data_IF_570688984346
#
_entry.id   IF_570688984346
#
_cell.length_a   1.000
_cell.length_b   1.000
_cell.length_c   1.000
_cell.angle_alpha   90.00
_cell.angle_beta   90.00
_cell.angle_gamma   90.00
#
_symmetry.space_group_name_H-M   'P 1'
#
loop_
_entity.id
_entity.type
_entity.pdbx_description
1 polymer ?
#
# COMPACT_ATOMS: atom_id res chain seq x y z
N UNK A 1 35.11 -4.22 39.08
CA UNK A 1 34.63 -5.34 38.34
C UNK A 1 33.14 -5.52 38.66
N UNK A 2 32.28 -6.44 38.10
CA UNK A 2 30.91 -6.33 37.89
C UNK A 2 30.28 -6.90 39.18
N UNK A 3 29.00 -6.85 39.53
CA UNK A 3 27.88 -7.28 38.57
C UNK A 3 26.54 -6.86 39.90
N UNK A 4 25.54 -5.88 39.16
CA UNK A 4 24.36 -6.88 38.66
C UNK A 4 23.52 -7.59 39.11
N UNK A 5 22.35 -7.29 39.88
CA UNK A 5 21.16 -7.89 40.21
C UNK A 5 20.41 -7.17 41.63
N UNK A 6 19.42 -6.45 41.61
CA UNK A 6 17.62 -6.89 41.37
C UNK A 6 17.03 -5.61 40.83
N UNK A 7 16.03 -5.25 39.91
CA UNK A 7 15.04 -4.49 39.83
C UNK A 7 14.19 -5.19 39.45
N UNK A 8 13.88 -6.54 39.02
CA UNK A 8 12.88 -7.15 38.65
C UNK A 8 11.85 -7.54 39.55
N UNK A 9 11.82 -7.31 40.75
CA UNK A 9 10.58 -7.74 41.94
C UNK A 9 9.66 -6.51 42.02
N UNK A 10 9.71 -5.36 41.35
CA UNK A 10 9.00 -4.24 41.95
C UNK A 10 7.72 -4.42 41.14
N UNK A 11 7.60 -4.78 39.96
CA UNK A 11 6.11 -4.49 38.43
C UNK A 11 5.47 -5.74 39.06
N UNK A 12 5.27 -6.32 40.60
CA UNK A 12 3.95 -7.32 40.18
C UNK A 12 2.85 -7.18 41.01
N UNK A 13 3.23 -6.09 41.87
CA UNK A 13 1.95 -5.29 42.92
C UNK A 13 1.18 -4.30 42.14
N UNK A 14 1.10 -3.63 40.81
CA UNK A 14 0.84 -2.40 40.71
C UNK A 14 -0.97 -2.69 40.01
N UNK A 15 -1.18 -4.12 39.73
CA UNK A 15 -2.78 -4.30 39.51
C UNK A 15 -3.50 -4.42 40.58
N UNK A 16 -2.74 -4.75 42.04
CA UNK A 16 -3.99 -5.15 42.70
C UNK A 16 -4.14 -3.71 43.68
N UNK A 17 -3.27 -2.55 43.71
CA UNK A 17 -3.23 -1.51 44.00
C UNK A 17 -4.52 -0.80 43.28
N UNK A 18 -4.60 -1.17 41.94
CA UNK A 18 -5.47 -0.23 41.11
C UNK A 18 -6.75 -0.38 41.05
N UNK A 19 -7.01 -2.02 41.80
CA UNK A 19 -8.17 -2.65 42.02
C UNK A 19 -8.84 -1.91 43.38
N UNK A 20 -8.17 -1.37 44.21
CA UNK A 20 -8.32 -1.10 45.59
C UNK A 20 -8.87 0.50 45.72
N UNK A 21 -8.58 0.94 44.68
CA UNK A 21 -8.49 2.83 44.36
C UNK A 21 -10.33 2.80 43.93
N UNK A 22 -11.39 2.03 43.44
CA UNK A 22 -12.46 2.53 42.77
C UNK A 22 -13.54 2.59 44.39
N UNK A 23 -13.73 1.89 45.04
CA UNK A 23 -14.12 2.20 46.85
C UNK A 23 -14.66 2.89 47.10
N UNK A 24 -13.83 3.69 46.55
CA UNK A 24 -13.93 5.30 48.36
C UNK A 24 -14.03 6.65 47.56
N UNK A 25 -14.35 6.40 45.96
CA UNK A 25 -14.51 8.29 45.46
C UNK A 25 -15.38 8.77 45.68
N UNK A 26 -16.65 8.39 46.41
CA UNK A 26 -17.56 9.72 46.92
C UNK A 26 -17.21 10.49 48.56
N UNK A 27 -16.17 10.57 48.93
CA UNK A 27 -16.13 11.23 50.05
C UNK A 27 -14.49 11.93 50.31
N UNK A 28 -14.52 12.71 48.78
CA UNK A 28 -13.18 13.43 49.27
C UNK A 28 -13.80 14.62 48.90
N UNK A 29 -14.24 15.22 50.08
CA UNK A 29 -14.69 16.99 50.36
C UNK A 29 -13.35 17.76 50.47
N UNK A 30 -12.47 17.57 51.48
CA UNK A 30 -11.71 18.47 51.65
C UNK A 30 -10.91 18.97 50.21
N UNK A 31 -10.34 19.95 50.32
CA UNK A 31 -8.86 20.81 49.86
C UNK A 31 -7.71 19.99 49.88
N UNK A 32 -7.03 19.58 49.28
CA UNK A 32 -5.83 19.59 48.97
C UNK A 32 -4.98 20.16 49.40
N UNK A 33 -3.99 19.93 50.64
CA UNK A 33 -3.35 20.90 51.82
C UNK A 33 -2.20 21.62 50.89
N UNK A 34 -2.06 22.50 50.49
CA UNK A 34 -1.09 23.56 49.76
C UNK A 34 0.32 22.93 50.38
N UNK A 35 1.37 22.27 49.78
CA UNK A 35 2.77 21.96 49.90
C UNK A 35 2.93 23.00 50.43
N UNK A 36 3.53 22.99 51.79
CA UNK A 36 4.86 24.46 52.60
C UNK A 36 6.17 23.65 52.19
N UNK A 37 6.97 23.99 51.05
CA UNK A 37 8.05 23.61 50.90
C UNK A 37 8.65 24.35 52.27
N UNK A 38 9.43 23.53 53.12
CA UNK A 38 10.33 24.21 53.98
C UNK A 38 11.43 24.92 53.37
N UNK A 39 11.78 26.23 53.17
CA UNK A 39 13.10 26.79 52.94
C UNK A 39 14.23 25.81 53.27
N UNK A 40 14.98 25.27 52.16
CA UNK A 40 16.44 25.36 52.24
C UNK A 40 17.12 26.19 51.81
N UNK A 41 17.78 26.92 51.91
CA UNK A 41 18.43 28.10 51.35
C UNK A 41 20.14 27.86 50.43
N UNK A 42 19.56 26.98 49.89
CA UNK A 42 21.13 26.54 48.50
C UNK A 42 20.24 25.83 47.80
N UNK A 43 20.45 26.68 45.96
CA UNK A 43 20.36 25.91 44.82
C UNK A 43 19.68 26.47 44.01
N UNK A 44 20.62 27.93 43.62
CA UNK A 44 19.48 28.28 42.25
C UNK A 44 19.97 27.85 41.24
N UNK A 45 19.54 26.93 41.15
CA UNK A 45 19.04 26.04 39.45
C UNK A 45 18.25 26.63 39.37
N UNK A 46 17.95 28.31 38.65
CA UNK A 46 16.75 28.55 38.17
C UNK A 46 16.48 27.78 36.89
N UNK A 47 14.97 27.05 37.10
CA UNK A 47 14.29 26.81 36.34
C UNK A 47 14.32 27.70 34.53
N UNK A 48 15.95 27.78 33.68
CA UNK A 48 16.11 28.21 32.87
C UNK A 48 15.05 27.93 31.61
N UNK A 49 14.76 28.61 31.32
CA UNK A 49 13.60 28.78 29.95
C UNK A 49 14.25 29.30 28.89
N UNK A 50 13.80 28.62 27.61
CA UNK A 50 14.36 28.83 26.63
C UNK A 50 13.08 29.37 26.04
N UNK A 51 13.59 30.72 24.62
CA UNK A 51 12.03 31.30 24.22
C UNK A 51 12.55 30.43 22.56
N UNK A 52 11.45 30.50 22.03
CA UNK A 52 12.15 29.77 20.75
C UNK A 52 10.36 30.32 20.04
N UNK A 53 10.91 31.53 19.21
CA UNK A 53 9.85 31.85 18.14
C UNK A 53 10.02 31.42 16.83
N UNK A 54 8.91 31.02 16.30
CA UNK A 54 8.83 30.22 15.00
C UNK A 54 7.59 31.05 14.01
N UNK A 55 8.27 31.62 12.83
CA UNK A 55 7.39 32.55 12.14
C UNK A 55 6.62 33.60 13.00
N UNK A 56 7.02 34.18 14.31
CA UNK A 56 6.08 35.37 14.76
C UNK A 56 5.54 34.61 16.47
N UNK A 57 5.64 33.38 16.46
CA UNK A 57 4.74 33.22 17.60
C UNK A 57 5.73 32.16 18.38
N UNK A 58 5.80 33.01 19.67
CA UNK A 58 6.33 32.31 20.75
C UNK A 58 5.98 31.20 21.48
N UNK A 59 7.00 29.95 21.98
CA UNK A 59 6.85 29.15 22.52
C UNK A 59 7.70 29.11 23.97
N UNK A 60 8.07 28.72 24.73
CA UNK A 60 8.44 28.59 26.21
C UNK A 60 8.90 27.14 26.27
N UNK A 61 9.89 26.97 26.67
CA UNK A 61 10.10 25.46 27.23
C UNK A 61 11.52 25.72 28.07
N UNK A 62 11.65 24.95 29.12
CA UNK A 62 12.62 24.71 29.70
C UNK A 62 14.29 23.70 29.40
N UNK A 63 14.85 25.04 29.50
CA UNK A 63 16.23 24.25 28.88
C UNK A 63 16.29 22.91 29.02
N UNK A 64 16.28 22.47 30.28
CA UNK A 64 16.52 21.16 30.52
C UNK A 64 15.95 19.99 29.83
N UNK A 65 14.39 20.47 29.43
CA UNK A 65 13.79 19.17 28.29
C UNK A 65 13.86 19.31 26.96
N UNK A 66 14.59 20.49 26.51
CA UNK A 66 15.63 20.36 25.42
C UNK A 66 16.83 19.04 25.04
N UNK A 67 17.60 19.28 26.12
CA UNK A 67 18.94 18.58 26.67
C UNK A 67 18.81 17.61 26.56
N UNK A 68 17.47 16.80 27.12
CA UNK A 68 17.28 15.36 27.09
C UNK A 68 17.36 14.61 26.05
N UNK A 69 17.15 15.40 24.52
CA UNK A 69 17.27 14.75 23.50
C UNK A 69 18.40 15.37 22.55
N UNK A 70 19.68 15.11 22.61
CA UNK A 70 20.82 16.18 22.31
C UNK A 70 21.18 15.49 20.63
N UNK A 71 20.32 14.23 20.02
CA UNK A 71 20.52 14.04 18.93
C UNK A 71 19.97 14.80 17.82
N UNK A 72 18.60 15.75 18.52
CA UNK A 72 17.91 16.59 17.83
C UNK A 72 18.36 17.66 17.61
N UNK A 73 17.60 18.89 16.43
CA UNK A 73 17.88 20.30 16.24
C UNK A 73 17.97 20.88 17.32
N UNK A 74 16.77 21.26 18.25
CA UNK A 74 16.69 21.68 19.43
C UNK A 74 17.64 21.59 20.41
N UNK A 75 18.06 19.95 20.97
CA UNK A 75 18.57 19.45 21.81
C UNK A 75 20.28 19.55 21.66
N UNK A 76 20.98 19.96 20.65
CA UNK A 76 22.37 20.16 20.15
C UNK A 76 22.61 21.55 20.00
N UNK A 77 24.09 21.57 19.98
CA UNK A 77 24.70 23.20 20.03
C UNK A 77 24.40 23.98 18.72
N UNK A 78 23.63 22.89 17.74
CA UNK A 78 23.03 23.53 16.21
C UNK A 78 21.85 24.49 16.49
N UNK A 79 21.12 24.27 18.07
CA UNK A 79 19.81 25.28 17.80
C UNK A 79 20.96 26.93 18.45
N UNK A 80 22.03 26.93 18.44
CA UNK A 80 22.68 28.03 18.60
C UNK A 80 23.18 29.15 17.57
N UNK A 81 23.23 28.40 16.69
CA UNK A 81 22.76 29.22 15.14
C UNK A 81 21.85 29.95 14.69
N UNK A 82 20.28 29.76 15.63
CA UNK A 82 19.42 30.05 15.38
C UNK A 82 18.54 31.19 16.77
N UNK A 83 20.20 31.69 17.23
CA UNK A 83 20.16 32.43 18.49
C UNK A 83 20.36 33.84 18.22
N UNK A 84 19.25 35.19 18.55
CA UNK A 84 19.06 36.04 18.29
C UNK A 84 20.42 36.94 19.42
N UNK A 85 20.88 37.34 19.60
CA UNK A 85 21.28 37.80 20.81
C UNK A 85 20.53 39.04 21.20
N UNK A 86 19.90 39.78 20.54
CA UNK A 86 19.12 41.07 20.36
C UNK A 86 17.88 41.04 20.93
N UNK A 87 17.08 39.79 20.83
CA UNK A 87 16.15 40.06 21.32
C UNK A 87 16.00 38.56 22.25
N UNK A 88 17.14 37.65 22.24
CA UNK A 88 17.37 36.50 23.53
C UNK A 88 16.55 35.00 23.05
N UNK A 89 16.28 35.15 21.51
CA UNK A 89 15.54 34.12 21.54
C UNK A 89 15.60 33.26 20.45
N UNK A 90 15.22 32.12 20.17
CA UNK A 90 15.53 31.25 18.96
C UNK A 90 14.56 31.57 18.33
N UNK A 91 15.37 32.03 16.38
CA UNK A 91 14.54 31.89 15.57
C UNK A 91 14.14 31.13 14.46
N UNK A 92 13.28 30.39 13.96
CA UNK A 92 12.52 29.58 13.07
C UNK A 92 11.59 30.33 12.24
N UNK A 93 11.60 30.24 10.58
CA UNK A 93 10.95 30.29 9.69
C UNK A 93 10.52 29.07 9.14
N UNK A 94 9.32 28.52 10.11
CA UNK A 94 8.86 27.38 9.95
C UNK A 94 7.25 27.49 10.72
N UNK A 95 6.60 26.34 10.32
CA UNK A 95 5.01 26.27 10.74
C UNK A 95 5.18 26.12 12.43
N UNK A 96 4.15 27.48 13.01
CA UNK A 96 3.76 27.36 13.85
C UNK A 96 3.51 25.84 14.43
N UNK A 97 2.01 25.59 13.93
CA UNK A 97 1.23 24.84 14.32
C UNK A 97 1.36 23.62 14.23
N UNK A 98 2.48 23.29 13.43
CA UNK A 98 2.97 21.94 13.51
C UNK A 98 4.29 21.67 14.57
N UNK A 99 4.72 22.81 15.21
CA UNK A 99 5.91 23.13 15.86
C UNK A 99 5.33 22.85 17.03
N UNK A 100 4.13 23.25 17.81
CA UNK A 100 3.59 22.55 18.69
C UNK A 100 3.66 21.52 18.89
N UNK A 101 3.61 20.24 18.42
CA UNK A 101 3.69 19.14 18.06
C UNK A 101 5.14 18.96 18.48
N UNK A 102 5.58 19.20 17.88
CA UNK A 102 7.43 19.05 18.09
C UNK A 102 7.71 19.33 19.62
N UNK A 103 7.21 20.29 19.70
CA UNK A 103 7.51 21.05 21.11
C UNK A 103 6.99 19.79 22.51
N UNK A 104 5.96 19.21 22.28
CA UNK A 104 5.21 18.43 23.33
C UNK A 104 6.14 17.13 23.23
N UNK A 105 6.71 16.61 22.13
CA UNK A 105 7.95 15.39 22.44
C UNK A 105 8.54 15.89 23.21
N UNK A 106 9.05 17.02 23.42
CA UNK A 106 10.44 17.17 24.48
C UNK A 106 9.64 17.26 25.91
N UNK A 107 8.45 17.90 25.84
CA UNK A 107 7.90 17.79 27.29
C UNK A 107 7.39 16.15 27.97
N UNK A 108 6.71 15.33 26.77
CA UNK A 108 6.27 13.99 27.38
C UNK A 108 7.26 13.00 26.37
N UNK A 109 8.46 12.98 25.96
CA UNK A 109 8.71 12.06 25.33
C UNK A 109 8.63 11.22 24.38
N UNK A 110 7.11 11.52 23.95
CA UNK A 110 6.44 10.97 23.12
C UNK A 110 5.61 11.94 22.00
N UNK A 111 5.91 11.39 20.72
CA UNK A 111 5.46 12.64 19.62
C UNK A 111 3.97 12.24 19.22
N UNK A 112 3.50 13.23 18.79
CA UNK A 112 1.72 13.09 18.80
C UNK A 112 1.60 13.50 16.77
N UNK A 113 0.59 12.91 16.23
CA UNK A 113 0.42 13.28 14.80
C UNK A 113 -1.02 13.81 15.09
N UNK A 114 -0.79 15.29 13.98
CA UNK A 114 -2.29 16.01 14.07
C UNK A 114 -2.89 15.53 13.17
N UNK A 115 -3.81 14.61 13.06
CA UNK A 115 -5.33 14.46 11.97
C UNK A 115 -5.48 15.19 10.62
N UNK A 116 -5.02 16.26 11.00
CA UNK A 116 -5.52 17.95 10.15
C UNK A 116 -4.88 18.29 9.35
N UNK A 117 -3.56 17.85 9.64
CA UNK A 117 -2.22 18.18 8.77
C UNK A 117 -2.19 17.55 7.76
N UNK A 118 -1.34 17.86 6.59
CA UNK A 118 -0.97 17.37 5.65
C UNK A 118 0.46 16.08 6.26
N UNK A 119 0.55 14.51 6.05
CA UNK A 119 1.69 13.94 6.59
C UNK A 119 2.64 14.11 6.08
N UNK A 120 2.62 14.77 4.96
CA UNK A 120 3.87 15.26 4.49
C UNK A 120 4.59 16.81 4.77
N UNK A 121 3.59 17.31 4.79
CA UNK A 121 4.53 18.56 5.84
C UNK A 121 4.62 18.73 7.25
N UNK A 122 4.09 17.22 8.35
CA UNK A 122 4.79 17.25 9.35
C UNK A 122 5.80 16.32 9.16
N UNK A 123 5.95 15.41 8.39
CA UNK A 123 7.28 15.16 8.27
C UNK A 123 8.59 15.79 7.84
N UNK A 124 8.38 16.60 6.85
CA UNK A 124 9.55 17.83 6.37
C UNK A 124 9.51 18.37 7.95
N UNK A 125 8.64 18.46 8.76
CA UNK A 125 8.77 18.98 10.10
C UNK A 125 9.96 18.64 10.79
N UNK A 126 9.41 17.12 10.95
CA UNK A 126 10.08 16.10 11.81
C UNK A 126 11.43 16.10 11.34
N UNK A 127 11.44 16.08 9.89
CA UNK A 127 13.26 15.68 9.61
C UNK A 127 14.04 17.07 9.65
N UNK A 128 13.72 18.29 9.72
CA UNK A 128 13.81 19.22 9.82
C UNK A 128 14.26 19.52 11.18
N UNK A 129 13.69 19.00 12.19
CA UNK A 129 14.20 19.08 13.53
C UNK A 129 14.78 17.75 14.20
N UNK A 130 14.92 17.20 13.22
CA UNK A 130 15.63 15.74 13.26
C UNK A 130 15.00 15.06 14.33
N UNK A 131 13.99 14.77 14.25
CA UNK A 131 12.91 13.83 14.93
C UNK A 131 12.60 12.46 14.65
N UNK A 132 12.61 11.61 14.97
CA UNK A 132 12.43 10.49 14.19
C UNK A 132 10.95 9.91 14.17
N UNK A 133 10.21 9.70 13.24
CA UNK A 133 8.87 9.44 13.21
C UNK A 133 8.32 8.12 14.51
N UNK A 134 9.33 7.11 14.15
CA UNK A 134 9.35 5.84 15.36
C UNK A 134 9.12 6.57 16.20
N UNK A 135 9.62 7.83 17.12
CA UNK A 135 9.17 7.68 18.23
C UNK A 135 7.79 8.55 18.52
N UNK A 136 6.65 8.29 17.65
CA UNK A 136 5.79 7.98 17.52
C UNK A 136 5.23 6.67 18.73
N UNK A 137 4.29 8.11 19.60
CA UNK A 137 3.44 6.99 20.20
C UNK A 137 2.09 5.81 20.02
N UNK A 138 1.90 5.01 20.77
CA UNK A 138 0.91 4.08 20.30
C UNK A 138 -0.97 4.72 19.72
N UNK A 139 -1.07 5.79 20.52
CA UNK A 139 -2.44 6.32 20.22
C UNK A 139 -2.51 7.46 18.90
N UNK A 140 -1.36 7.36 18.38
CA UNK A 140 -1.25 8.07 16.97
C UNK A 140 -0.38 7.17 15.29
N UNK A 141 0.17 6.34 15.87
CA UNK A 141 0.73 5.28 15.20
C UNK A 141 0.19 5.07 14.21
N UNK A 142 -1.53 4.52 14.43
CA UNK A 142 -1.94 3.97 13.12
C UNK A 142 -2.84 5.01 12.34
N UNK A 143 -2.95 6.05 12.78
CA UNK A 143 -3.62 7.02 12.03
C UNK A 143 -2.68 7.78 10.99
N UNK A 144 -0.82 7.84 11.51
CA UNK A 144 0.19 8.79 10.70
C UNK A 144 0.52 7.11 9.18
N UNK A 145 0.72 6.50 9.97
CA UNK A 145 0.43 5.39 8.93
C UNK A 145 -0.14 5.06 7.49
N UNK A 146 -1.80 5.01 8.37
CA UNK A 146 -2.74 5.01 7.16
C UNK A 146 -2.27 6.46 5.96
N UNK A 147 -2.46 7.91 6.89
CA UNK A 147 -2.26 8.90 6.23
C UNK A 147 -1.26 9.14 4.93
N UNK A 148 0.19 8.46 5.55
CA UNK A 148 1.30 7.94 4.74
C UNK A 148 0.99 7.05 3.59
N UNK A 149 0.41 5.92 3.97
CA UNK A 149 -0.20 5.06 2.61
C UNK A 149 -0.89 5.74 1.75
N UNK A 150 -1.91 6.46 2.08
CA UNK A 150 -2.74 7.11 1.32
C UNK A 150 -1.94 8.34 0.26
N UNK A 151 -1.30 9.15 0.81
CA UNK A 151 -1.14 9.90 0.46
C UNK A 151 0.25 9.56 -0.49
N UNK A 152 0.71 8.34 -0.53
CA UNK A 152 1.88 7.83 -0.96
C UNK A 152 1.02 6.74 -2.39
N UNK A 153 -0.22 6.43 -2.43
CA UNK A 153 -1.07 6.12 -3.10
C UNK A 153 -1.42 7.07 -4.55
N UNK A 154 -1.55 8.32 -4.07
CA UNK A 154 -2.01 9.29 -4.82
C UNK A 154 -1.45 9.99 -5.36
N UNK A 155 -0.11 9.93 -4.85
CA UNK A 155 1.64 10.63 -5.56
C UNK A 155 1.80 9.85 -6.61
N UNK A 156 1.06 8.48 -6.94
CA UNK A 156 1.43 7.11 -7.50
C UNK A 156 0.40 7.44 -8.64
N UNK A 157 -0.75 7.91 -8.51
CA UNK A 157 -1.93 7.75 -9.38
C UNK A 157 -1.21 9.06 -10.21
N UNK A 158 -1.51 10.22 -9.42
CA UNK A 158 -0.43 11.31 -10.28
C UNK A 158 0.67 11.21 -11.20
N UNK A 159 1.35 10.58 -10.59
CA UNK A 159 2.48 10.07 -11.77
C UNK A 159 2.06 9.34 -12.96
N UNK A 160 1.22 8.48 -12.66
CA UNK A 160 0.70 7.46 -13.88
C UNK A 160 -0.12 8.48 -15.13
N UNK A 161 -1.07 9.28 -14.17
CA UNK A 161 -1.71 10.29 -15.34
C UNK A 161 -1.31 11.17 -15.94
N UNK A 162 0.13 11.31 -15.24
CA UNK A 162 1.40 12.87 -16.26
C UNK A 162 1.96 11.96 -17.12
N UNK A 163 2.45 10.41 -17.07
CA UNK A 163 2.82 10.00 -18.06
C UNK A 163 2.08 9.73 -19.14
N UNK A 164 0.49 9.25 -18.84
CA UNK A 164 -0.29 9.80 -19.73
C UNK A 164 -0.28 11.08 -20.89
N UNK A 165 0.18 11.81 -20.44
CA UNK A 165 0.24 13.10 -21.55
C UNK A 165 1.89 13.36 -21.47
N UNK A 166 2.19 12.56 -21.75
CA UNK A 166 3.51 12.33 -22.31
C UNK A 166 3.64 11.72 -23.65
N UNK A 167 4.12 12.75 -24.78
CA UNK A 167 4.62 12.48 -26.16
C UNK A 167 3.83 11.45 -26.89
N UNK A 168 3.06 11.43 -27.80
CA UNK A 168 2.04 10.71 -28.79
C UNK A 168 3.37 9.53 -29.20
N UNK A 169 3.27 8.62 -29.24
CA UNK A 169 4.57 7.72 -29.85
C UNK A 169 4.42 7.91 -31.21
N UNK A 170 5.67 8.29 -31.83
CA UNK A 170 5.41 8.72 -33.52
C UNK A 170 5.52 7.28 -34.19
N UNK A 171 6.45 6.00 -33.63
CA UNK A 171 6.13 4.52 -34.17
C UNK A 171 5.07 3.87 -33.92
N UNK A 172 4.42 3.15 -34.90
CA UNK A 172 3.44 2.41 -35.21
C UNK A 172 3.43 1.56 -34.11
N UNK A 173 4.87 0.61 -34.00
CA UNK A 173 4.57 -0.46 -32.66
C UNK A 173 4.21 -0.11 -31.54
N UNK A 174 5.02 1.33 -30.89
CA UNK A 174 4.69 1.95 -29.70
C UNK A 174 3.54 2.04 -29.54
N UNK A 175 2.36 3.06 -30.69
CA UNK A 175 1.34 2.99 -30.27
C UNK A 175 0.59 1.84 -30.44
N UNK A 176 0.69 0.60 -30.86
CA UNK A 176 0.35 -0.75 -30.56
C UNK A 176 0.29 -1.19 -29.64
N UNK A 177 1.66 -1.05 -28.61
CA UNK A 177 1.87 -1.75 -27.51
C UNK A 177 0.97 -1.30 -26.84
N UNK A 178 0.87 0.30 -26.74
CA UNK A 178 0.08 1.37 -25.63
C UNK A 178 -1.06 0.93 -25.95
N UNK A 179 -1.57 0.64 -27.18
CA UNK A 179 -3.02 -0.01 -27.07
C UNK A 179 -4.22 -1.25 -26.35
N UNK A 180 -2.98 -2.06 -26.31
CA UNK A 180 -3.12 -3.81 -25.87
C UNK A 180 -2.95 -3.38 -24.11
N UNK A 181 -1.94 -2.49 -23.70
CA UNK A 181 -1.69 -2.34 -22.16
C UNK A 181 -2.52 -1.45 -21.54
N UNK A 182 -3.33 0.26 -22.23
CA UNK A 182 -3.90 0.83 -21.72
C UNK A 182 -4.57 1.20 -22.55
N UNK A 183 -6.39 0.43 -22.27
CA UNK A 183 -7.36 0.96 -23.29
C UNK A 183 -7.83 2.03 -23.32
N UNK A 184 -7.62 3.08 -22.03
CA UNK A 184 -7.70 4.45 -22.58
C UNK A 184 -7.14 5.24 -23.26
N UNK A 185 -6.01 4.69 -23.59
CA UNK A 185 -5.12 5.61 -24.41
C UNK A 185 -5.44 6.31 -25.74
N UNK A 186 -6.02 4.97 -26.47
CA UNK A 186 -7.41 5.32 -27.65
C UNK A 186 -8.15 5.11 -28.09
N UNK A 187 -9.08 5.61 -29.20
CA UNK A 187 -10.44 5.21 -29.19
C UNK A 187 -9.82 3.89 -30.02
N UNK A 188 -9.18 3.17 -30.33
CA UNK A 188 -8.39 1.92 -30.95
C UNK A 188 -8.86 1.41 -30.28
N UNK A 189 -7.65 1.36 -28.74
CA UNK A 189 -7.64 0.55 -27.95
C UNK A 189 -8.51 0.28 -26.88
N UNK A 190 -9.39 1.00 -26.61
CA UNK A 190 -10.96 0.86 -26.41
C UNK A 190 -11.67 -0.51 -27.32
N UNK A 191 -11.79 -0.13 -28.52
CA UNK A 191 -12.40 -1.28 -29.60
C UNK A 191 -11.36 -2.56 -29.47
N UNK A 192 -10.00 -2.70 -29.32
CA UNK A 192 -9.19 -3.80 -29.15
C UNK A 192 -9.90 -4.23 -27.62
N UNK A 193 -10.07 -3.54 -26.95
CA UNK A 193 -9.89 -3.89 -25.84
C UNK A 193 -11.98 -4.46 -25.57
N UNK A 194 -12.54 -3.90 -25.97
CA UNK A 194 -13.76 -5.05 -25.82
C UNK A 194 -14.68 -6.20 -26.51
N UNK A 195 -13.36 -6.02 -28.28
CA UNK A 195 -13.51 -6.75 -29.04
C UNK A 195 -12.69 -8.15 -28.55
N UNK A 196 -11.65 -8.44 -28.12
CA UNK A 196 -11.10 -9.20 -27.76
C UNK A 196 -12.04 -9.75 -26.02
N UNK A 197 -12.46 -8.66 -25.15
CA UNK A 197 -12.82 -9.61 -24.20
C UNK A 197 -14.23 -10.19 -24.79
N UNK A 198 -15.23 -9.73 -25.88
CA UNK A 198 -15.93 -10.48 -26.34
C UNK A 198 -15.69 -12.06 -26.68
N UNK A 199 -14.47 -11.85 -27.25
CA UNK A 199 -14.64 -13.08 -27.93
C UNK A 199 -13.68 -14.14 -26.56
N UNK A 200 -13.05 -13.43 -25.53
CA UNK A 200 -12.61 -14.47 -24.25
C UNK A 200 -14.39 -14.78 -23.79
N UNK A 201 -15.12 -14.25 -23.43
CA UNK A 201 -16.66 -14.22 -22.58
C UNK A 201 -16.74 -15.73 -23.91
N UNK A 202 -17.02 -15.55 -25.20
CA UNK A 202 -17.55 -16.35 -26.13
C UNK A 202 -16.76 -18.05 -26.04
N UNK A 203 -15.81 -17.71 -25.97
CA UNK A 203 -14.52 -19.13 -25.37
C UNK A 203 -14.81 -19.79 -24.45
N UNK A 204 -15.56 -18.95 -23.18
CA UNK A 204 -15.43 -19.60 -21.62
C UNK A 204 -17.09 -20.41 -22.07
N UNK A 205 -17.81 -19.09 -22.48
CA UNK A 205 -19.57 -19.55 -22.40
C UNK A 205 -19.33 -21.15 -23.47
N UNK A 206 -18.60 -21.54 -24.54
CA UNK A 206 -18.47 -22.55 -25.73
C UNK A 206 -17.85 -23.83 -24.42
N UNK A 207 -16.76 -23.43 -23.81
CA UNK A 207 -15.83 -24.39 -23.30
C UNK A 207 -17.07 -24.83 -22.10
N UNK A 208 -17.73 -24.18 -21.42
CA UNK A 208 -18.66 -24.31 -20.11
C UNK A 208 -20.18 -25.38 -21.09
N UNK A 209 -20.18 -24.65 -22.18
CA UNK A 209 -21.63 -25.59 -23.03
C UNK A 209 -21.11 -26.49 -23.38
N UNK A 210 -20.10 -26.64 -23.88
CA UNK A 210 -19.42 -27.95 -24.77
C UNK A 210 -19.53 -29.08 -23.37
N UNK A 211 -19.44 -29.09 -22.30
CA UNK A 211 -19.43 -30.25 -21.08
C UNK A 211 -20.60 -30.20 -20.42
N UNK A 212 -21.76 -29.65 -20.22
CA UNK A 212 -22.98 -30.30 -19.97
C UNK A 212 -23.77 -30.59 -20.66
N UNK A 213 -24.69 -31.62 -20.02
CA UNK A 213 -25.23 -33.07 -20.97
C UNK A 213 -26.76 -31.48 -21.84
N UNK A 214 -26.80 -32.16 -23.09
CA UNK A 214 -27.52 -31.67 -23.80
C UNK A 214 -29.11 -31.86 -23.70
N UNK A 215 -29.96 -32.37 -22.81
CA UNK A 215 -31.21 -32.85 -22.89
C UNK A 215 -31.28 -34.08 -23.35
N UNK A 216 -32.63 -34.56 -22.96
CA UNK A 216 -33.04 -35.96 -23.54
C UNK A 216 -33.59 -36.08 -24.96
N UNK A 217 -32.65 -37.33 -25.53
CA UNK A 217 -32.76 -37.74 -27.16
C UNK A 217 -33.88 -38.29 -27.48
N UNK A 218 -34.97 -38.01 -28.25
CA UNK A 218 -35.87 -39.39 -28.39
C UNK A 218 -34.76 -40.42 -28.66
N UNK A 219 -35.06 -41.56 -27.71
CA UNK A 219 -34.40 -42.77 -28.28
C UNK A 219 -33.42 -43.24 -27.80
N UNK A 220 -33.05 -42.52 -27.35
CA UNK A 220 -31.50 -42.97 -26.27
C UNK A 220 -31.31 -43.35 -25.26
N UNK A 221 -30.57 -43.91 -23.97
CA UNK A 221 -31.17 -43.92 -22.41
C UNK A 221 -29.52 -43.03 -22.15
N UNK A 222 -28.67 -42.63 -23.04
CA UNK A 222 -27.45 -42.70 -22.52
C UNK A 222 -27.37 -40.94 -22.61
N UNK A 223 -27.29 -39.48 -21.54
CA UNK A 223 -27.36 -38.45 -21.99
C UNK A 223 -25.78 -37.92 -22.76
N UNK A 224 -25.83 -37.38 -23.87
CA UNK A 224 -24.45 -36.70 -24.30
C UNK A 224 -24.97 -35.93 -24.12
N UNK A 225 -23.01 -35.53 -23.69
CA UNK A 225 -22.70 -34.09 -23.66
C UNK A 225 -22.94 -32.90 -25.44
N UNK A 226 -23.10 -31.96 -25.04
CA UNK A 226 -23.67 -31.03 -25.96
C UNK A 226 -22.21 -30.62 -27.01
N UNK A 227 -21.01 -31.06 -26.62
CA UNK A 227 -20.14 -30.75 -27.56
C UNK A 227 -20.26 -32.47 -28.37
N UNK A 228 -20.15 -32.98 -28.03
CA UNK A 228 -20.46 -34.54 -29.15
C UNK A 228 -21.78 -34.49 -29.88
N UNK A 229 -22.84 -33.48 -29.56
CA UNK A 229 -24.13 -33.99 -30.05
C UNK A 229 -23.95 -32.43 -31.35
N UNK A 230 -23.15 -31.27 -31.24
CA UNK A 230 -22.66 -30.52 -32.25
C UNK A 230 -20.98 -30.32 -32.40
N UNK A 231 -20.63 -31.29 -32.60
CA UNK A 231 -19.57 -31.58 -32.98
C UNK A 231 -19.01 -30.76 -34.07
N UNK A 232 -19.47 -29.80 -35.42
CA UNK A 232 -19.10 -29.22 -36.11
C UNK A 232 -18.93 -28.06 -35.54
N UNK A 233 -20.35 -27.45 -34.76
CA UNK A 233 -20.53 -26.40 -34.73
C UNK A 233 -19.15 -25.77 -33.38
N UNK A 234 -18.97 -26.13 -32.51
CA UNK A 234 -17.98 -26.12 -31.71
C UNK A 234 -16.68 -26.84 -32.16
N UNK A 235 -16.61 -27.32 -33.02
CA UNK A 235 -15.05 -27.59 -33.56
C UNK A 235 -15.09 -25.77 -34.68
N UNK A 236 -15.86 -25.17 -35.30
CA UNK A 236 -15.85 -24.15 -35.60
C UNK A 236 -15.41 -23.36 -35.65
N UNK A 237 -16.30 -23.05 -33.90
CA UNK A 237 -16.14 -21.73 -32.75
C UNK A 237 -14.70 -21.77 -31.95
N UNK A 238 -14.11 -23.44 -32.22
CA UNK A 238 -12.97 -23.93 -31.22
C UNK A 238 -11.44 -22.48 -31.81
N UNK A 239 -12.06 -23.60 -33.45
CA UNK A 239 -11.16 -23.27 -34.06
C UNK A 239 -11.26 -21.65 -34.71
N UNK A 240 -12.16 -20.95 -34.65
CA UNK A 240 -12.31 -19.45 -34.87
C UNK A 240 -11.71 -18.52 -33.60
N UNK A 241 -11.55 -18.82 -32.34
CA UNK A 241 -11.46 -18.58 -31.21
C UNK A 241 -10.05 -18.62 -31.30
N UNK A 242 -9.36 -19.74 -31.36
CA UNK A 242 -7.91 -19.84 -31.78
C UNK A 242 -7.50 -18.86 -32.50
N UNK A 243 -7.78 -19.11 -34.00
CA UNK A 243 -7.44 -17.84 -34.84
C UNK A 243 -6.98 -16.81 -34.24
N UNK A 244 -7.85 -15.82 -33.74
CA UNK A 244 -8.16 -14.91 -33.28
C UNK A 244 -7.25 -14.44 -31.80
N UNK A 245 -7.09 -15.73 -30.77
CA UNK A 245 -6.37 -15.38 -30.27
C UNK A 245 -4.36 -15.63 -30.18
N UNK A 246 -4.35 -16.09 -31.75
CA UNK A 246 -3.19 -16.30 -32.24
C UNK A 246 -2.73 -15.05 -32.66
N UNK A 247 -3.98 -14.38 -33.37
CA UNK A 247 -3.23 -13.23 -34.03
C UNK A 247 -3.01 -12.03 -32.87
N UNK A 248 -4.10 -11.98 -31.76
CA UNK A 248 -3.58 -11.27 -31.01
C UNK A 248 -2.63 -11.31 -30.14
N UNK A 249 -2.09 -12.41 -30.06
CA UNK A 249 -0.76 -12.67 -28.89
C UNK A 249 0.36 -11.99 -30.11
N UNK A 250 0.34 -12.87 -31.26
CA UNK A 250 1.21 -12.33 -31.93
C UNK A 250 1.69 -10.41 -32.43
N UNK A 251 0.46 -10.00 -32.49
CA UNK A 251 0.57 -8.30 -32.13
C UNK A 251 0.81 -8.04 -31.30
N UNK A 252 0.44 -8.28 -29.60
CA UNK A 252 1.47 -8.32 -28.46
C UNK A 252 3.13 -8.42 -28.73
N UNK A 253 3.06 -9.63 -28.83
CA UNK A 253 4.58 -10.13 -29.07
C UNK A 253 5.60 -9.25 -30.27
N UNK A 254 4.61 -8.30 -31.33
CA UNK A 254 5.50 -7.82 -32.30
C UNK A 254 5.70 -6.30 -31.73
N UNK A 255 4.23 -6.14 -30.86
CA UNK A 255 4.23 -4.35 -30.37
C UNK A 255 5.48 -4.58 -28.82
N UNK A 256 5.31 -5.64 -28.46
CA UNK A 256 6.27 -5.51 -27.59
C UNK A 256 7.83 -5.28 -27.61
N UNK A 257 8.18 -4.29 -26.83
CA UNK A 257 9.25 -3.48 -26.82
C UNK A 257 10.83 -4.47 -26.57
N UNK A 258 10.43 -5.24 -25.20
CA UNK A 258 11.52 -6.70 -25.38
C UNK A 258 10.25 -7.88 -25.83
N UNK A 259 10.50 -8.48 -26.57
CA UNK A 259 10.23 -9.82 -26.68
C UNK A 259 10.16 -11.03 -26.21
N UNK A 260 11.46 -11.12 -25.34
CA UNK A 260 12.21 -12.46 -24.86
C UNK A 260 11.64 -12.07 -23.30
N UNK A 261 11.46 -10.44 -23.24
CA UNK A 261 10.70 -10.24 -21.57
C UNK A 261 9.33 -10.31 -22.09
N UNK A 262 8.94 -10.34 -22.69
CA UNK A 262 7.28 -10.55 -23.14
C UNK A 262 6.72 -11.64 -22.98
N UNK A 263 7.49 -12.72 -23.67
CA UNK A 263 6.96 -14.27 -23.94
C UNK A 263 7.75 -14.76 -22.57
N UNK A 264 8.35 -14.73 -21.18
CA UNK A 264 8.27 -15.20 -20.43
C UNK A 264 7.34 -14.48 -18.86
N UNK A 265 7.03 -13.38 -19.65
CA UNK A 265 5.67 -12.48 -18.73
C UNK A 265 4.46 -13.50 -18.08
N UNK A 266 4.02 -13.70 -17.27
CA UNK A 266 2.65 -14.33 -16.68
C UNK A 266 1.29 -13.72 -17.44
N UNK A 267 1.27 -12.40 -17.99
CA UNK A 267 0.17 -12.25 -19.18
C UNK A 267 0.41 -13.17 -20.46
N UNK A 268 1.70 -12.93 -21.13
CA UNK A 268 2.02 -13.77 -22.02
C UNK A 268 1.79 -15.50 -22.29
N UNK A 269 2.03 -16.31 -20.81
CA UNK A 269 2.22 -17.08 -20.98
C UNK A 269 0.29 -17.89 -20.72
N UNK A 270 -0.50 -16.80 -19.79
CA UNK A 270 -1.90 -17.26 -20.16
C UNK A 270 -2.31 -17.42 -21.03
N UNK A 271 -2.05 -16.24 -22.42
CA UNK A 271 -2.53 -16.27 -23.39
C UNK A 271 -1.84 -17.63 -24.13
N UNK A 272 -0.32 -18.26 -24.00
CA UNK A 272 -0.53 -19.60 -25.14
C UNK A 272 -0.53 -20.68 -24.40
N UNK A 273 -1.18 -20.46 -23.15
CA UNK A 273 -1.59 -21.93 -22.30
C UNK A 273 -3.36 -21.65 -22.95
N UNK A 274 -3.92 -21.08 -23.31
CA UNK A 274 -5.22 -20.50 -23.92
C UNK A 274 -5.52 -21.57 -25.17
N UNK A 275 -4.06 -21.03 -26.31
CA UNK A 275 -4.51 -21.59 -27.13
C UNK A 275 -3.22 -23.11 -27.37
N UNK A 276 -2.55 -23.42 -26.71
CA UNK A 276 -1.73 -24.51 -26.94
C UNK A 276 -2.69 -25.87 -26.46
N UNK A 277 -3.91 -26.17 -26.05
CA UNK A 277 -4.75 -27.71 -26.03
C UNK A 277 -4.96 -28.27 -28.11
N UNK A 278 -5.38 -26.52 -28.59
CA UNK A 278 -5.91 -27.00 -29.85
C UNK A 278 -4.90 -27.21 -30.92
N UNK A 279 -3.46 -26.39 -30.57
CA UNK A 279 -2.42 -26.44 -31.58
C UNK A 279 -1.60 -28.46 -31.75
N UNK A 280 -1.82 -28.58 -30.15
CA UNK A 280 -1.46 -30.39 -29.58
C UNK A 280 -2.40 -31.30 -30.39
N UNK A 281 -3.44 -30.88 -29.98
CA UNK A 281 -4.46 -32.21 -30.90
C UNK A 281 -4.76 -31.85 -32.36
N UNK A 282 -3.83 -30.71 -32.91
CA UNK A 282 -3.51 -30.81 -34.52
C UNK A 282 -2.32 -31.27 -34.27
N UNK A 283 -1.22 -31.02 -33.75
CA UNK A 283 0.10 -31.80 -34.21
C UNK A 283 0.03 -33.62 -33.91
N UNK A 284 -0.82 -33.88 -33.40
CA UNK A 284 -0.68 -35.35 -33.40
C UNK A 284 -1.93 -35.91 -34.18
N UNK A 285 -1.80 -36.05 -35.73
CA UNK A 285 -2.98 -36.64 -36.69
C UNK A 285 -2.16 -37.57 -37.09
N UNK A 286 -2.02 -38.96 -36.24
CA UNK A 286 -2.02 -40.16 -36.25
C UNK A 286 -2.25 -41.06 -35.81
N UNK A 287 -3.57 -41.80 -35.11
CA UNK A 287 -3.93 -43.02 -35.53
C UNK A 287 -5.46 -43.35 -35.62
N UNK A 288 -5.57 -42.98 -37.20
CA UNK A 288 -6.94 -44.01 -37.60
C UNK A 288 -7.09 -45.20 -36.48
N UNK A 289 -8.45 -45.01 -36.38
CA UNK A 289 -8.74 -46.14 -35.27
C UNK A 289 -8.56 -45.60 -34.09
N UNK A 290 -9.28 -44.84 -33.30
CA UNK A 290 -9.92 -45.13 -32.24
C UNK A 290 -10.78 -43.39 -31.96
N UNK A 291 -12.23 -43.56 -31.75
CA UNK A 291 -13.05 -42.33 -31.25
C UNK A 291 -12.79 -42.46 -29.91
N UNK A 292 -11.70 -42.47 -29.30
CA UNK A 292 -11.91 -42.79 -27.87
C UNK A 292 -10.83 -42.36 -27.22
N UNK A 293 -10.08 -41.18 -28.44
CA UNK A 293 -8.43 -40.27 -27.54
C UNK A 293 -9.12 -39.07 -26.94
N UNK A 294 -10.17 -38.54 -27.32
CA UNK A 294 -10.88 -37.17 -26.22
C UNK A 294 -11.63 -37.46 -25.53
N UNK A 295 -11.29 -38.66 -24.44
CA UNK A 295 -11.64 -39.36 -23.54
C UNK A 295 -10.57 -39.03 -22.38
N UNK A 296 -9.84 -39.03 -22.18
CA UNK A 296 -8.21 -39.51 -21.22
C UNK A 296 -8.14 -38.02 -20.82
N UNK A 297 -8.26 -36.43 -20.83
CA UNK A 297 -8.79 -35.33 -20.30
C UNK A 297 -9.91 -35.59 -19.48
N UNK A 298 -10.42 -35.74 -19.67
CA UNK A 298 -11.83 -35.73 -18.65
C UNK A 298 -12.41 -36.38 -17.44
N UNK A 299 -11.27 -37.73 -17.16
CA UNK A 299 -11.20 -37.99 -16.03
C UNK A 299 -9.86 -37.16 -14.42
N UNK A 300 -10.17 -35.93 -14.45
CA UNK A 300 -9.50 -35.67 -13.11
C UNK A 300 -10.97 -34.54 -12.79
N UNK A 301 -11.65 -34.95 -11.69
CA UNK A 301 -12.37 -34.38 -11.43
C UNK A 301 -13.88 -34.91 -11.88
N UNK A 302 -14.33 -36.21 -11.55
CA UNK A 302 -15.44 -36.61 -10.93
C UNK A 302 -15.28 -37.61 -10.31
#
# INVERSE_FOLDING_TARGET
>A
MAQICDMAQASAWLPLVRASAIGWVPIAQHRLPKNVCTKDDSSQDVFEKTIINVSGQRFEILTSSLNQYPHTLLGSDERDYFYDENSGEYYFDRDPEIFRHILTYYRCGHLHYPKKECVMQYEDELAYFRIASEALGDCCYEDYHDSKRENSERLLEERSSTKENAEVPKDFRNRLWQAFENPEFSTTAIVIYYVTGFFIAVSVFANITETIPCGPEPGLSKQRACGDRYIDAFSCLDTACVIIFTIEYCARMYAAPNRWKFFISVMSIIDVVAILPFYIGLLMPDNKCIPVARQHIRVVCT
#
